data_IF_184542311064
#
_entry.id   IF_184542311064
#
_cell.length_a   1.000
_cell.length_b   1.000
_cell.length_c   1.000
_cell.angle_alpha   90.00
_cell.angle_beta   90.00
_cell.angle_gamma   90.00
#
_symmetry.space_group_name_H-M   'P 1'
#
loop_
_entity.id
_entity.type
_entity.pdbx_description
1 polymer ?
#
# COMPACT_ATOMS: atom_id res chain seq x y z
N UNK A 1 -24.75 -6.23 -27.03
CA UNK A 1 -23.45 -4.79 -27.14
C UNK A 1 -22.12 -6.04 -28.00
N UNK A 2 -22.23 -5.53 -28.96
CA UNK A 2 -21.13 -6.19 -29.94
C UNK A 2 -19.54 -5.84 -29.00
N UNK A 3 -18.51 -6.82 -29.21
CA UNK A 3 -17.46 -6.57 -28.79
C UNK A 3 -16.25 -5.01 -29.07
N UNK A 4 -16.87 -5.15 -30.43
CA UNK A 4 -16.15 -3.88 -30.67
C UNK A 4 -16.59 -2.76 -30.33
N UNK A 5 -18.02 -2.29 -30.01
CA UNK A 5 -18.83 -1.32 -29.37
C UNK A 5 -17.98 -1.28 -28.19
N UNK A 6 -18.46 -2.16 -27.22
CA UNK A 6 -17.56 -2.25 -26.05
C UNK A 6 -16.01 -1.88 -25.92
N UNK A 7 -15.20 -2.44 -26.67
CA UNK A 7 -14.00 -1.97 -26.88
C UNK A 7 -13.71 -0.04 -27.37
N UNK A 8 -14.73 -0.06 -28.03
CA UNK A 8 -14.63 1.45 -28.31
C UNK A 8 -14.95 2.54 -27.17
N UNK A 9 -15.64 1.82 -26.35
CA UNK A 9 -16.62 2.95 -25.04
C UNK A 9 -15.22 3.10 -24.16
N UNK A 10 -14.50 1.68 -24.25
CA UNK A 10 -13.27 1.40 -22.79
C UNK A 10 -12.27 2.29 -23.87
N UNK A 11 -11.63 2.01 -24.70
CA UNK A 11 -10.64 2.91 -25.13
C UNK A 11 -11.20 4.61 -24.66
N UNK A 12 -12.60 4.86 -25.41
CA UNK A 12 -12.59 6.49 -24.95
C UNK A 12 -12.63 6.79 -23.39
N UNK A 13 -13.06 6.07 -22.69
CA UNK A 13 -12.82 6.32 -21.50
C UNK A 13 -11.87 5.89 -20.70
N UNK A 14 -10.73 5.21 -21.03
CA UNK A 14 -9.42 5.02 -20.86
C UNK A 14 -8.78 6.92 -21.23
N UNK A 15 -8.33 7.38 -22.76
CA UNK A 15 -8.22 8.14 -23.12
C UNK A 15 -8.63 9.66 -22.27
N UNK A 16 -9.70 9.60 -22.16
CA UNK A 16 -10.31 10.50 -20.97
C UNK A 16 -10.08 10.57 -19.30
N UNK A 17 -9.99 9.22 -19.41
CA UNK A 17 -9.31 9.10 -17.88
C UNK A 17 -7.51 9.73 -17.72
N UNK A 18 -6.70 9.01 -18.88
CA UNK A 18 -5.54 9.98 -18.90
C UNK A 18 -5.56 11.31 -19.76
N UNK A 19 -6.48 11.67 -20.04
CA UNK A 19 -6.04 12.97 -20.49
C UNK A 19 -6.43 13.84 -19.04
N UNK A 20 -7.36 13.35 -18.54
CA UNK A 20 -7.41 14.04 -16.63
C UNK A 20 -6.54 13.82 -15.95
N UNK A 21 -5.62 12.66 -16.01
CA UNK A 21 -4.65 12.71 -14.86
C UNK A 21 -3.63 13.74 -15.61
N UNK A 22 -3.17 13.40 -16.67
CA UNK A 22 -2.11 14.30 -17.28
C UNK A 22 -2.14 15.60 -17.51
N UNK A 23 -3.24 16.25 -17.52
CA UNK A 23 -4.04 17.96 -17.33
C UNK A 23 -3.48 18.63 -15.80
N UNK A 24 -4.78 18.02 -14.98
CA UNK A 24 -5.23 18.24 -13.95
C UNK A 24 -4.26 17.91 -12.83
N UNK A 25 -3.67 16.52 -12.99
CA UNK A 25 -3.20 16.06 -11.65
C UNK A 25 -1.48 16.03 -11.66
N UNK A 26 -1.00 15.41 -12.99
CA UNK A 26 0.39 15.29 -12.72
C UNK A 26 1.15 16.29 -12.42
N UNK A 27 1.10 17.60 -12.61
CA UNK A 27 1.76 18.68 -12.21
C UNK A 27 1.48 18.89 -10.82
N UNK A 28 0.83 18.88 -10.22
CA UNK A 28 0.17 19.17 -8.85
C UNK A 28 1.19 17.77 -8.12
N UNK A 29 1.30 16.83 -7.95
CA UNK A 29 1.58 15.70 -7.88
C UNK A 29 3.06 15.96 -7.74
N UNK A 30 3.69 16.25 -9.11
CA UNK A 30 5.26 16.41 -9.53
C UNK A 30 5.95 17.26 -8.29
N UNK A 31 4.70 18.73 -8.32
CA UNK A 31 5.26 19.62 -7.19
C UNK A 31 5.27 19.41 -5.78
N UNK A 32 4.27 18.94 -5.37
CA UNK A 32 3.81 17.78 -4.11
C UNK A 32 5.26 17.33 -3.62
N UNK A 33 5.82 16.56 -4.64
CA UNK A 33 7.16 15.51 -4.30
C UNK A 33 8.28 16.23 -4.12
N UNK A 34 8.59 17.67 -4.82
CA UNK A 34 9.13 18.57 -5.31
C UNK A 34 9.70 19.53 -3.74
N UNK A 35 8.59 19.57 -3.54
CA UNK A 35 8.17 19.97 -1.88
C UNK A 35 8.73 18.81 -1.21
N UNK A 36 8.33 17.87 -1.09
CA UNK A 36 8.62 17.14 0.13
C UNK A 36 10.18 16.66 0.56
N UNK A 37 10.65 16.27 -1.12
CA UNK A 37 12.01 16.37 -1.16
C UNK A 37 13.01 17.79 -1.07
N UNK A 38 12.16 19.03 -0.72
CA UNK A 38 12.85 19.95 -0.36
C UNK A 38 13.53 20.46 -1.53
N UNK A 39 13.68 20.17 -2.94
CA UNK A 39 13.97 20.75 -3.69
C UNK A 39 14.16 21.92 -4.39
N UNK A 40 14.87 22.48 -4.99
CA UNK A 40 14.83 24.09 -5.45
C UNK A 40 13.81 24.76 -5.84
N UNK A 41 13.16 25.86 -5.71
CA UNK A 41 11.89 26.12 -6.14
C UNK A 41 11.89 26.58 -7.69
N UNK A 42 13.17 26.81 -7.60
CA UNK A 42 13.80 27.33 -9.13
C UNK A 42 13.62 29.09 -9.57
N UNK A 43 13.59 29.82 -8.33
CA UNK A 43 13.66 31.36 -8.24
C UNK A 43 14.76 31.25 -7.46
N UNK A 44 15.73 31.08 -7.57
CA UNK A 44 16.99 31.25 -6.53
C UNK A 44 17.74 32.44 -7.30
N UNK A 45 17.71 33.53 -6.54
CA UNK A 45 19.29 34.21 -7.27
C UNK A 45 20.44 34.06 -6.36
N UNK A 46 21.44 34.15 -7.63
CA UNK A 46 22.74 34.37 -7.18
C UNK A 46 23.07 35.01 -5.67
N UNK A 47 23.83 35.02 -5.23
CA UNK A 47 24.34 35.60 -4.14
C UNK A 47 23.19 35.46 -2.86
N UNK A 48 22.11 35.21 -3.13
CA UNK A 48 20.87 35.39 -2.04
C UNK A 48 20.87 33.59 -1.25
N UNK A 49 20.13 33.59 -0.06
CA UNK A 49 19.82 32.24 0.26
C UNK A 49 18.78 31.57 -0.51
N UNK A 50 19.18 30.40 -0.38
CA UNK A 50 19.04 29.03 -1.22
C UNK A 50 18.71 28.16 -0.13
N UNK A 51 17.75 28.46 0.90
CA UNK A 51 17.34 27.30 1.88
C UNK A 51 16.06 27.45 1.66
N UNK A 52 15.95 25.88 1.28
CA UNK A 52 14.39 25.32 1.54
C UNK A 52 14.17 25.00 2.62
N UNK A 53 12.89 25.27 2.86
CA UNK A 53 12.11 24.45 3.95
C UNK A 53 11.32 23.18 3.98
N UNK A 54 11.48 22.76 5.12
CA UNK A 54 10.54 21.30 4.51
C UNK A 54 9.23 21.18 5.02
N UNK A 55 8.31 22.19 5.65
CA UNK A 55 7.26 22.39 6.28
C UNK A 55 5.90 21.25 5.52
N UNK A 56 6.42 20.82 4.40
CA UNK A 56 5.61 19.87 3.39
C UNK A 56 5.66 18.19 4.35
N UNK A 57 7.41 18.09 4.18
CA UNK A 57 7.81 16.85 4.52
C UNK A 57 7.14 16.72 6.14
N UNK A 58 7.43 17.70 6.96
CA UNK A 58 7.20 17.86 8.18
C UNK A 58 5.89 17.43 8.44
N UNK A 59 4.72 18.26 8.10
CA UNK A 59 3.19 17.85 8.12
C UNK A 59 2.79 16.39 7.80
N UNK A 60 3.28 16.23 6.64
CA UNK A 60 3.20 14.58 6.06
C UNK A 60 3.81 13.79 7.05
N UNK A 61 5.02 13.65 7.29
CA UNK A 61 6.11 13.00 8.10
C UNK A 61 5.52 12.85 9.61
N UNK A 62 4.78 13.72 9.76
CA UNK A 62 3.97 14.18 11.19
C UNK A 62 2.35 13.69 11.05
N UNK A 63 1.70 13.48 10.48
CA UNK A 63 0.57 13.35 9.86
C UNK A 63 0.37 11.65 9.59
N UNK A 64 1.53 10.91 8.93
CA UNK A 64 1.71 9.44 8.31
C UNK A 64 1.40 8.78 9.98
N UNK A 65 2.39 8.92 10.85
CA UNK A 65 2.08 8.20 12.24
C UNK A 65 0.51 8.04 13.15
N UNK A 66 0.33 9.16 12.54
CA UNK A 66 -0.75 9.52 13.50
C UNK A 66 -1.99 8.44 12.77
N UNK A 67 -2.48 8.55 11.75
CA UNK A 67 -3.10 7.51 10.29
C UNK A 67 -2.65 6.21 10.92
N UNK A 68 -1.74 5.83 11.00
CA UNK A 68 -1.68 4.64 11.02
C UNK A 68 -1.86 3.41 12.18
N UNK A 69 -1.32 4.78 13.35
CA UNK A 69 -1.83 4.40 14.83
C UNK A 69 -3.03 4.02 14.91
N UNK A 70 -4.14 4.41 13.86
CA UNK A 70 -5.80 4.38 14.13
C UNK A 70 -6.01 2.65 13.38
N UNK A 71 -4.67 2.66 12.30
CA UNK A 71 -5.37 1.01 11.91
C UNK A 71 -4.63 -0.42 12.53
N UNK A 72 -3.23 0.21 13.08
CA UNK A 72 -2.60 -0.72 13.77
C UNK A 72 -2.54 -0.92 15.41
N UNK A 73 -3.16 0.10 16.04
CA UNK A 73 -3.25 -0.08 17.23
C UNK A 73 -4.02 -1.43 18.18
N UNK A 74 -4.47 -2.17 17.63
CA UNK A 74 -4.64 -3.10 17.75
C UNK A 74 -4.22 -4.48 16.81
N UNK A 75 -3.82 -5.57 16.95
CA UNK A 75 -3.64 -6.82 16.36
C UNK A 75 -5.04 -7.24 15.33
N UNK A 76 -6.09 -6.49 15.54
CA UNK A 76 -7.35 -6.70 14.93
C UNK A 76 -7.60 -5.46 14.01
N UNK A 77 -6.50 -5.53 13.18
CA UNK A 77 -7.40 -4.19 11.64
C UNK A 77 -8.62 -4.65 11.03
N UNK A 78 -8.84 -5.64 10.75
CA UNK A 78 -10.58 -6.07 10.40
C UNK A 78 -10.78 -6.95 11.13
N UNK A 79 -12.02 -6.48 11.25
CA UNK A 79 -13.61 -7.28 12.08
C UNK A 79 -14.95 -7.86 11.03
N UNK A 80 -14.85 -9.13 11.49
CA UNK A 80 -16.26 -9.71 10.54
C UNK A 80 -17.10 -9.98 11.65
N UNK A 81 -18.24 -8.84 11.33
CA UNK A 81 -19.12 -9.31 12.09
C UNK A 81 -20.51 -10.05 12.07
N UNK A 82 -20.91 -11.36 12.84
CA UNK A 82 -21.89 -12.31 12.33
C UNK A 82 -23.35 -11.38 11.67
N UNK A 83 -24.09 -12.30 10.71
CA UNK A 83 -25.28 -11.34 10.12
C UNK A 83 -26.67 -12.61 10.65
N UNK A 84 -25.95 -13.67 11.31
CA UNK A 84 -26.95 -15.06 10.94
C UNK A 84 -27.15 -15.44 12.72
N UNK A 85 -27.79 -16.08 13.37
CA UNK A 85 -27.45 -17.12 14.02
C UNK A 85 -26.70 -18.35 13.64
N UNK A 86 -25.25 -18.40 14.47
CA UNK A 86 -24.71 -19.46 14.34
C UNK A 86 -23.26 -19.18 13.06
N UNK A 87 -23.38 -17.85 12.54
CA UNK A 87 -22.52 -17.12 12.12
C UNK A 87 -21.31 -16.89 13.15
N UNK A 88 -21.42 -16.68 14.09
CA UNK A 88 -20.30 -16.01 15.29
C UNK A 88 -18.72 -16.81 15.20
N UNK A 89 -18.73 -18.11 15.18
CA UNK A 89 -17.29 -18.83 15.22
C UNK A 89 -17.43 -18.31 13.42
N UNK A 90 -17.52 -18.29 12.79
CA UNK A 90 -17.21 -18.30 11.44
C UNK A 90 -16.70 -17.20 11.25
N UNK A 91 -17.23 -16.14 11.83
CA UNK A 91 -17.02 -14.33 11.81
C UNK A 91 -15.86 -14.53 12.91
N UNK A 92 -15.87 -15.24 13.88
CA UNK A 92 -14.24 -14.98 14.52
C UNK A 92 -13.23 -15.72 13.56
N UNK A 93 -13.72 -17.13 12.73
CA UNK A 93 -12.37 -17.62 12.44
C UNK A 93 -11.58 -16.52 11.23
N UNK A 94 -12.43 -16.24 10.91
CA UNK A 94 -13.01 -15.34 9.45
C UNK A 94 -11.85 -13.56 10.08
N UNK A 95 -11.96 -13.75 10.78
CA UNK A 95 -11.08 -12.08 11.90
C UNK A 95 -10.03 -12.64 11.71
N UNK A 96 -9.16 -13.55 12.86
CA UNK A 96 -8.43 -14.14 13.14
C UNK A 96 -7.42 -14.54 12.14
N UNK A 97 -7.88 -15.14 10.70
CA UNK A 97 -7.16 -14.92 9.42
C UNK A 97 -7.14 -13.96 8.64
N UNK A 98 -7.98 -13.50 8.64
CA UNK A 98 -7.72 -12.03 7.68
C UNK A 98 -6.47 -11.38 8.58
N UNK A 99 -6.77 -11.00 9.85
CA UNK A 99 -5.65 -10.19 10.38
C UNK A 99 -4.40 -11.39 10.42
N UNK A 100 -4.27 -12.17 10.70
CA UNK A 100 -2.58 -12.85 10.11
C UNK A 100 -2.24 -13.06 8.88
N UNK A 101 -3.03 -12.57 7.81
CA UNK A 101 -2.63 -12.79 6.60
C UNK A 101 -2.06 -11.26 6.27
N UNK A 102 -2.95 -10.76 6.61
CA UNK A 102 -2.19 -9.05 6.71
C UNK A 102 -1.28 -8.76 7.35
N UNK A 103 -0.88 -9.07 8.89
CA UNK A 103 0.43 -8.84 9.53
C UNK A 103 1.90 -9.53 9.28
N UNK A 104 1.16 -11.17 8.83
CA UNK A 104 2.58 -11.96 8.29
C UNK A 104 2.68 -12.12 6.82
N UNK A 105 1.87 -12.18 6.02
CA UNK A 105 2.07 -12.38 4.67
C UNK A 105 2.42 -11.60 3.79
N UNK A 106 1.59 -10.43 4.21
CA UNK A 106 1.49 -9.09 3.72
C UNK A 106 2.34 -7.65 4.61
N UNK A 107 3.09 -8.05 5.48
CA UNK A 107 3.69 -7.07 6.06
C UNK A 107 2.80 -5.81 6.16
N UNK A 108 1.47 -5.58 6.79
CA UNK A 108 0.54 -4.91 6.70
C UNK A 108 0.98 -3.69 7.14
N UNK A 109 1.32 -3.27 8.55
CA UNK A 109 1.94 -1.87 8.58
C UNK A 109 2.64 -1.37 7.64
N UNK A 110 3.48 -2.18 6.80
CA UNK A 110 4.46 -1.32 5.44
C UNK A 110 3.73 -1.02 4.88
N UNK A 111 2.52 -2.22 4.15
CA UNK A 111 1.75 -1.95 3.19
C UNK A 111 0.70 -0.30 3.07
N UNK A 112 0.31 -0.34 4.89
CA UNK A 112 -0.24 0.49 5.15
C UNK A 112 0.29 2.20 5.49
N UNK A 113 1.41 1.91 5.44
CA UNK A 113 2.36 3.18 5.68
C UNK A 113 2.53 3.85 4.35
N UNK A 114 3.31 2.64 3.04
CA UNK A 114 3.48 3.16 1.68
C UNK A 114 2.36 3.62 1.20
N UNK A 115 1.01 2.94 1.31
CA UNK A 115 -0.12 3.64 1.21
C UNK A 115 -0.77 4.56 1.24
N UNK A 116 -0.86 4.96 3.08
CA UNK A 116 -1.41 6.55 3.75
C UNK A 116 -0.04 7.30 2.83
N UNK A 117 1.65 7.51 2.50
CA UNK A 117 1.94 8.41 2.08
C UNK A 117 2.04 9.07 0.90
N UNK A 118 1.71 7.47 0.24
CA UNK A 118 1.01 8.12 -1.01
C UNK A 118 -0.06 8.32 -1.55
N UNK A 119 -1.24 8.40 -0.42
CA UNK A 119 -2.19 9.40 -0.22
C UNK A 119 -2.09 11.04 0.00
N UNK A 120 -1.10 10.90 0.89
CA UNK A 120 -0.87 12.11 1.82
C UNK A 120 -0.11 13.37 0.77
N UNK A 121 1.21 12.52 0.10
CA UNK A 121 1.78 13.29 -1.47
C UNK A 121 1.16 13.58 -2.44
N UNK A 122 0.19 11.96 -3.05
CA UNK A 122 -0.06 12.21 -4.49
C UNK A 122 -1.59 12.45 -4.48
N UNK A 123 -2.32 12.99 -3.58
CA UNK A 123 -3.81 12.95 -3.39
C UNK A 123 -4.55 11.56 -3.10
N UNK A 124 -4.23 10.66 -3.66
CA UNK A 124 -4.68 9.34 -3.47
C UNK A 124 -3.55 8.42 -3.66
N UNK A 125 -3.84 7.23 -2.71
CA UNK A 125 -3.43 5.61 -2.42
C UNK A 125 -3.71 4.62 -3.00
N UNK A 126 -3.16 3.76 -4.11
CA UNK A 126 -4.00 2.35 -4.83
C UNK A 126 -3.36 1.48 -4.34
N UNK A 127 -4.29 0.37 -3.93
CA UNK A 127 -3.48 -0.91 -3.43
C UNK A 127 -4.84 -1.92 -4.17
N UNK A 128 -3.67 -2.76 -4.73
CA UNK A 128 -4.40 -3.80 -5.88
C UNK A 128 -4.27 -5.64 -4.63
N UNK A 129 -5.30 -5.67 -4.73
CA UNK A 129 -5.62 -6.97 -4.26
C UNK A 129 -5.76 -7.90 -5.20
N UNK A 130 -4.78 -9.09 -4.67
CA UNK A 130 -5.47 -10.07 -6.17
C UNK A 130 -5.03 -11.42 -5.37
N UNK A 131 -5.65 -12.53 -5.81
CA UNK A 131 -5.45 -13.72 -5.04
C UNK A 131 -3.84 -14.23 -5.32
N UNK A 132 -3.13 -14.78 -4.56
CA UNK A 132 -1.49 -15.07 -5.29
C UNK A 132 -1.91 -17.15 -4.86
N UNK A 133 -1.30 -17.76 -5.91
CA UNK A 133 -1.47 -19.38 -5.39
C UNK A 133 -0.01 -19.83 -5.89
N UNK A 134 0.91 -18.93 -5.90
CA UNK A 134 2.51 -19.11 -5.76
C UNK A 134 2.70 -20.40 -4.88
N UNK A 135 3.82 -21.56 -5.59
CA UNK A 135 4.13 -22.16 -4.39
C UNK A 135 5.15 -21.44 -3.54
N UNK A 136 5.61 -21.08 -2.43
CA UNK A 136 6.38 -20.81 -1.60
C UNK A 136 8.10 -21.98 -1.19
N UNK A 137 8.61 -21.72 -2.28
CA UNK A 137 10.01 -23.17 -2.30
C UNK A 137 11.22 -22.13 -0.98
N UNK A 138 10.76 -22.61 -0.19
CA UNK A 138 11.81 -22.58 0.94
C UNK A 138 13.17 -23.86 0.65
N UNK A 139 14.43 -23.41 0.53
CA UNK A 139 15.13 -24.21 0.40
C UNK A 139 16.27 -24.35 1.62
N UNK A 140 16.14 -25.50 2.59
CA UNK A 140 16.57 -25.42 3.80
C UNK A 140 17.79 -26.49 3.34
N UNK A 141 19.08 -26.00 3.94
CA UNK A 141 20.10 -26.94 3.99
C UNK A 141 20.88 -27.15 5.26
N UNK A 142 20.83 -28.80 5.10
CA UNK A 142 21.14 -29.18 6.55
C UNK A 142 22.83 -30.01 6.74
N UNK A 143 23.20 -30.23 7.25
CA UNK A 143 25.08 -30.58 7.33
C UNK A 143 24.95 -31.46 8.15
N UNK A 144 25.52 -32.21 8.32
CA UNK A 144 26.01 -33.16 9.78
C UNK A 144 24.65 -33.75 10.45
N UNK A 145 23.73 -33.78 9.96
CA UNK A 145 22.65 -34.76 10.23
C UNK A 145 23.26 -36.12 10.65
N UNK A 146 22.68 -36.32 11.27
CA UNK A 146 22.21 -38.36 12.15
C UNK A 146 21.48 -39.24 11.68
N UNK A 147 21.44 -39.94 11.27
CA UNK A 147 19.67 -41.13 11.12
C UNK A 147 18.64 -40.73 11.96
N UNK A 148 18.65 -40.56 12.96
CA UNK A 148 17.77 -40.04 14.03
C UNK A 148 16.87 -38.60 13.46
N UNK A 149 17.54 -37.69 13.11
CA UNK A 149 17.62 -36.74 12.86
C UNK A 149 16.93 -36.06 11.37
N UNK A 150 17.33 -37.07 10.47
CA UNK A 150 17.04 -36.96 9.46
C UNK A 150 15.73 -37.92 9.23
N UNK A 151 15.49 -38.80 9.90
CA UNK A 151 13.85 -39.59 10.31
C UNK A 151 13.07 -38.52 10.42
N UNK A 152 13.66 -37.52 11.29
CA UNK A 152 12.05 -36.39 11.71
C UNK A 152 11.96 -35.45 10.95
N UNK A 153 13.06 -35.26 9.87
CA UNK A 153 12.93 -34.47 8.63
C UNK A 153 12.09 -34.58 7.50
N UNK A 154 11.90 -36.55 7.35
CA UNK A 154 11.13 -36.85 6.34
C UNK A 154 10.09 -36.84 6.59
#
# INVERSE_FOLDING_TARGET
MDNNQLNGILDSEIENALGFIETETTDARRKALEYYNREPYGNEVEGRSSIVTGEVAEVVDGALPQLLRIFTASDEMVRFEPKGAGDEEKAKQATEYINWVLNHDNQGTILFHNWFKDALLQKNGIVKVYWNDELDVTKEKYEGLNEEELTVLL
#
